data_IF_349995324667
#
_entry.id   IF_349995324667
#
_cell.length_a   1.000
_cell.length_b   1.000
_cell.length_c   1.000
_cell.angle_alpha   90.00
_cell.angle_beta   90.00
_cell.angle_gamma   90.00
#
_symmetry.space_group_name_H-M   'P 1'
#
loop_
_entity.id
_entity.type
_entity.pdbx_description
1 polymer ?
#
# COMPACT_ATOMS: atom_id res chain seq x y z
N UNK A 1 -5.43 -28.33 8.09
CA UNK A 1 -5.02 -26.80 8.04
C UNK A 1 -5.32 -25.42 7.93
N UNK A 2 -5.64 -24.83 9.04
CA UNK A 2 -6.23 -23.38 8.45
C UNK A 2 -5.67 -22.87 8.00
N UNK A 3 -6.13 -21.96 6.71
CA UNK A 3 -5.09 -21.41 6.11
C UNK A 3 -4.69 -19.58 7.01
N UNK A 4 -3.86 -19.04 6.84
CA UNK A 4 -3.69 -18.10 7.86
C UNK A 4 -4.21 -17.38 6.77
N UNK A 5 -5.78 -16.57 7.98
CA UNK A 5 -5.99 -15.29 7.60
C UNK A 5 -4.88 -13.82 6.82
N UNK A 6 -4.88 -14.01 5.99
CA UNK A 6 -3.83 -12.09 5.57
C UNK A 6 -5.28 -11.40 5.59
N UNK A 7 -4.78 -10.40 6.69
CA UNK A 7 -5.17 -8.66 6.83
C UNK A 7 -4.82 -8.39 5.65
N UNK A 8 -5.17 -7.27 4.92
CA UNK A 8 -4.74 -6.58 4.08
C UNK A 8 -5.29 -5.54 3.84
N UNK A 9 -4.70 -4.37 2.86
CA UNK A 9 -5.39 -3.02 2.98
C UNK A 9 -6.06 -3.12 1.43
N UNK A 10 -7.05 -2.56 1.67
CA UNK A 10 -7.88 -1.96 0.13
C UNK A 10 -7.04 -1.09 -0.43
N UNK A 11 -6.77 -0.35 -1.65
CA UNK A 11 -6.55 1.12 -2.08
C UNK A 11 -7.26 2.08 -1.41
N UNK A 12 -8.38 1.84 -1.15
CA UNK A 12 -9.55 2.86 -0.37
C UNK A 12 -8.92 2.95 1.02
N UNK A 13 -8.00 1.78 1.46
CA UNK A 13 -8.10 1.44 2.72
C UNK A 13 -6.28 2.32 2.40
N UNK A 14 -6.00 2.34 2.31
CA UNK A 14 -4.68 3.21 2.13
C UNK A 14 -4.68 4.75 1.78
N UNK A 15 -5.83 5.32 1.30
CA UNK A 15 -6.17 6.53 1.60
C UNK A 15 -6.68 6.95 2.72
N UNK A 16 -7.00 6.08 3.45
CA UNK A 16 -7.30 6.44 4.82
C UNK A 16 -6.37 6.37 6.02
N UNK A 17 -5.15 5.78 5.51
CA UNK A 17 -3.90 5.82 6.22
C UNK A 17 -2.98 6.82 5.90
N UNK A 18 -3.27 7.90 4.98
CA UNK A 18 -2.41 8.83 4.46
C UNK A 18 -1.59 8.77 2.98
N UNK A 19 -1.90 7.54 2.51
CA UNK A 19 -1.11 7.47 0.95
C UNK A 19 -1.87 7.70 0.12
N UNK A 20 -1.25 8.90 -0.66
CA UNK A 20 -2.58 9.60 -1.37
C UNK A 20 -1.99 9.59 -3.04
N UNK A 21 -1.45 8.73 -3.33
CA UNK A 21 -0.62 7.89 -4.66
C UNK A 21 -2.46 7.25 -5.63
N UNK A 22 -2.25 7.71 -6.60
CA UNK A 22 -2.83 7.45 -7.67
C UNK A 22 -2.99 5.73 -7.99
N UNK A 23 -3.62 5.17 -8.35
CA UNK A 23 -3.75 3.58 -8.53
C UNK A 23 -2.54 3.16 -9.40
N UNK A 24 -2.42 4.10 -10.26
CA UNK A 24 -1.09 3.97 -11.39
C UNK A 24 -0.20 4.14 -11.00
N UNK A 25 0.46 5.05 -9.88
CA UNK A 25 1.45 5.42 -9.52
C UNK A 25 1.88 4.30 -8.20
N UNK A 26 0.96 3.55 -7.68
CA UNK A 26 1.29 2.85 -6.97
C UNK A 26 1.61 1.11 -7.39
N UNK A 27 0.98 1.09 -8.63
CA UNK A 27 0.68 0.05 -9.71
C UNK A 27 2.75 0.13 -10.13
N UNK A 28 3.26 1.65 -10.86
CA UNK A 28 4.87 2.16 -11.04
C UNK A 28 5.87 1.84 -10.36
N UNK A 29 5.40 2.27 -8.85
CA UNK A 29 6.08 2.30 -7.41
C UNK A 29 6.60 0.59 -7.28
N UNK A 30 5.44 -0.09 -7.31
CA UNK A 30 5.45 -1.79 -7.13
C UNK A 30 6.46 -1.64 -8.27
N UNK A 31 6.28 -1.97 -9.35
CA UNK A 31 7.07 -2.57 -10.66
C UNK A 31 8.75 -2.27 -10.21
N UNK A 32 9.17 -0.97 -9.90
CA UNK A 32 10.30 -0.66 -9.76
C UNK A 32 10.67 -1.07 -8.06
N UNK A 33 10.04 -1.88 -7.52
CA UNK A 33 10.06 -2.80 -6.17
C UNK A 33 10.05 -1.54 -4.84
N UNK A 34 9.40 -0.14 -5.50
CA UNK A 34 9.84 0.44 -4.33
C UNK A 34 8.20 0.54 -3.38
N UNK A 35 7.19 -0.18 -3.77
CA UNK A 35 6.21 -0.61 -2.82
C UNK A 35 6.40 -1.93 -2.85
N UNK A 36 5.27 -2.20 -1.99
CA UNK A 36 4.63 -3.52 -1.56
C UNK A 36 4.06 -4.02 -2.74
N UNK A 37 3.92 -5.54 -2.49
CA UNK A 37 3.35 -6.16 -4.17
C UNK A 37 1.74 -6.36 -3.65
N UNK A 38 1.01 -6.84 -4.66
CA UNK A 38 -0.25 -6.69 -4.36
C UNK A 38 -0.30 -8.37 -4.65
N UNK A 39 -1.35 -8.60 -3.75
CA UNK A 39 -1.33 -9.94 -3.29
C UNK A 39 -2.67 -10.15 -4.28
N UNK A 40 -3.93 -9.50 -4.46
CA UNK A 40 -4.86 -9.38 -5.23
C UNK A 40 -4.98 -8.26 -5.86
N UNK A 41 -5.88 -7.71 -7.10
CA UNK A 41 -5.76 -6.56 -7.22
C UNK A 41 -6.12 -5.13 -6.47
N UNK A 42 -5.67 -4.41 -6.35
CA UNK A 42 -5.87 -3.28 -5.23
C UNK A 42 -6.19 -3.88 -3.95
N UNK A 43 -5.14 -4.95 -3.43
CA UNK A 43 -5.08 -5.46 -2.09
C UNK A 43 -3.98 -5.93 -1.76
N UNK A 44 -3.04 -5.09 -0.70
CA UNK A 44 -1.92 -5.03 -0.27
C UNK A 44 -1.47 -5.83 1.17
N UNK A 45 -0.46 -6.83 1.64
CA UNK A 45 -0.42 -7.43 2.73
C UNK A 45 -0.22 -6.44 3.65
N UNK A 46 -1.29 -6.17 5.22
CA UNK A 46 -0.96 -4.85 5.91
C UNK A 46 -0.14 -4.79 6.63
N UNK A 47 0.78 -5.72 7.01
CA UNK A 47 2.37 -5.85 7.38
C UNK A 47 3.21 -5.21 6.54
N UNK A 48 3.12 -5.55 5.63
CA UNK A 48 4.29 -5.15 4.42
C UNK A 48 3.91 -3.75 3.91
N UNK A 49 2.56 -2.83 3.98
CA UNK A 49 2.05 -1.52 4.06
C UNK A 49 2.62 -0.64 4.89
N UNK A 50 2.17 -1.57 6.46
CA UNK A 50 3.03 -0.52 7.33
C UNK A 50 4.33 -0.43 7.51
N UNK A 51 4.91 -1.25 7.29
CA UNK A 51 6.86 -1.49 7.29
C UNK A 51 7.20 -0.04 6.58
N UNK A 52 6.40 -0.68 5.08
CA UNK A 52 7.01 0.48 4.16
C UNK A 52 6.37 2.15 4.30
N UNK A 53 5.46 2.20 5.32
CA UNK A 53 4.86 3.46 5.62
C UNK A 53 5.49 4.12 6.59
N UNK A 54 6.33 3.12 7.83
CA UNK A 54 7.04 3.57 8.66
C UNK A 54 8.84 4.34 8.11
N UNK A 55 8.80 3.76 6.99
CA UNK A 55 9.95 4.23 6.30
C UNK A 55 9.95 5.44 5.56
N UNK A 56 8.91 5.36 5.06
CA UNK A 56 8.56 6.46 3.72
C UNK A 56 7.21 7.75 4.41
N UNK A 57 6.58 7.62 5.12
CA UNK A 57 5.93 8.89 5.92
C UNK A 57 6.26 10.25 6.16
N UNK A 58 7.34 10.61 5.92
CA UNK A 58 8.07 11.64 5.48
C UNK A 58 8.00 12.21 3.90
N UNK A 59 8.11 11.31 3.62
CA UNK A 59 7.80 11.23 1.78
C UNK A 59 6.57 11.25 1.13
N UNK A 60 5.29 11.18 1.96
CA UNK A 60 4.56 10.66 1.14
C UNK A 60 3.76 12.29 0.49
N UNK A 61 3.18 12.24 -0.64
CA UNK A 61 2.52 13.28 -1.43
C UNK A 61 1.35 13.46 -0.35
N UNK A 62 1.56 15.05 -0.39
CA UNK A 62 0.27 15.50 0.15
C UNK A 62 -1.41 15.21 -0.65
N UNK A 63 -2.21 14.97 0.15
CA UNK A 63 -3.63 14.83 -0.07
C UNK A 63 -3.57 15.96 -1.48
N UNK A 64 -4.06 15.39 -3.00
CA UNK A 64 -4.33 16.51 -3.33
C UNK A 64 -5.76 16.75 -3.28
N UNK A 65 -6.14 17.84 -3.48
CA UNK A 65 -6.99 19.13 -3.01
C UNK A 65 -8.38 18.60 -4.24
#
# INVERSE_FOLDING_TARGET
MRKPIVFGFSYDGLKKLGIHYSYEDLVDLEERGRFPKQIEPRVWIANEIMEWLLVNIDRLPPELD
#
